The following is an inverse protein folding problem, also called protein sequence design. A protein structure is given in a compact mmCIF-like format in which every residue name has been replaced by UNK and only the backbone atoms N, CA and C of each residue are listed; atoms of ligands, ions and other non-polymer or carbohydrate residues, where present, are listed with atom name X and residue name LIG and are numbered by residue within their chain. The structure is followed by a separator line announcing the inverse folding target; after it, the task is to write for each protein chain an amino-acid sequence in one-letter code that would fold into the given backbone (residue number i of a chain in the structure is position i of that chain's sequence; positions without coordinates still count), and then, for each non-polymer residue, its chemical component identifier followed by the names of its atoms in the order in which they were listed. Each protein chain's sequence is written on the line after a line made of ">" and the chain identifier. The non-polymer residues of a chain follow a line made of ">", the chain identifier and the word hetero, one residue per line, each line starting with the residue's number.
data_IF_969569571672
#
_entry.id   IF_969569571672
#
_cell.length_a   1.000
_cell.length_b   1.000
_cell.length_c   1.000
_cell.angle_alpha   90.00
_cell.angle_beta   90.00
_cell.angle_gamma   90.00
#
_symmetry.space_group_name_H-M   'P 1'
#
loop_
_entity.id
_entity.type
_entity.pdbx_description
1 polymer ?
#
# COMPACT_ATOMS: atom_id res chain seq x y z
N UNK A 1 -39.65 -8.51 5.18
CA UNK A 1 -38.69 -8.15 3.89
C UNK A 1 -37.88 -6.71 3.98
N UNK A 2 -37.15 -6.13 3.83
CA UNK A 2 -36.36 -4.91 3.66
C UNK A 2 -37.01 -4.60 2.25
N UNK A 3 -37.36 -3.13 1.71
CA UNK A 3 -38.15 -2.72 0.81
C UNK A 3 -36.68 -2.57 -0.16
N UNK A 4 -36.50 -2.39 -1.19
CA UNK A 4 -35.77 -2.13 -2.19
C UNK A 4 -35.13 -0.82 -2.09
N UNK A 5 -35.59 -0.01 -1.68
CA UNK A 5 -35.76 1.51 -1.60
C UNK A 5 -35.07 1.81 -0.55
N UNK A 6 -35.30 1.50 0.64
CA UNK A 6 -34.82 1.36 2.12
C UNK A 6 -33.70 0.98 1.71
N UNK A 7 -33.16 -0.55 0.85
CA UNK A 7 -31.71 -0.78 1.16
C UNK A 7 -30.70 0.19 0.47
N UNK A 8 -31.66 0.33 -1.10
CA UNK A 8 -30.88 1.64 -1.43
C UNK A 8 -30.46 2.77 -1.03
N UNK A 9 -31.65 3.45 -0.48
CA UNK A 9 -31.52 4.95 0.20
C UNK A 9 -30.53 4.67 1.60
N UNK A 10 -29.80 3.66 2.31
CA UNK A 10 -29.53 3.22 3.50
C UNK A 10 -28.27 2.87 3.12
N UNK A 11 -27.88 2.08 2.18
CA UNK A 11 -26.56 2.03 1.48
C UNK A 11 -25.88 3.11 0.29
N UNK A 12 -26.44 4.45 0.02
CA UNK A 12 -26.31 5.60 -0.40
C UNK A 12 -24.82 5.81 0.03
N UNK A 13 -23.70 6.58 -0.72
CA UNK A 13 -22.67 7.25 -0.60
C UNK A 13 -23.11 8.73 0.24
N UNK A 14 -22.55 8.26 1.62
CA UNK A 14 -22.81 9.64 2.22
C UNK A 14 -22.05 9.70 4.10
N UNK A 15 -21.82 10.98 4.25
CA UNK A 15 -21.21 10.49 6.11
C UNK A 15 -21.79 9.32 6.47
N UNK A 16 -20.65 8.64 7.21
CA UNK A 16 -21.28 7.51 7.85
C UNK A 16 -20.46 7.37 9.57
N UNK A 17 -20.75 7.43 10.14
CA UNK A 17 -20.09 6.84 11.87
C UNK A 17 -19.16 6.04 11.32
N UNK A 18 -18.31 6.10 11.53
CA UNK A 18 -17.05 4.62 11.66
C UNK A 18 -15.64 4.86 12.61
N UNK A 19 -15.14 3.23 12.78
CA UNK A 19 -14.28 3.45 13.95
C UNK A 19 -12.94 3.70 13.42
N UNK A 20 -12.02 4.45 13.72
CA UNK A 20 -11.02 4.34 12.67
C UNK A 20 -9.97 4.62 13.92
N UNK A 21 -9.09 3.93 13.50
CA UNK A 21 -7.77 3.90 14.55
C UNK A 21 -6.73 4.56 14.22
N UNK A 22 -6.54 5.30 15.72
CA UNK A 22 -5.67 6.75 15.81
C UNK A 22 -4.42 6.57 15.14
N UNK A 23 -3.76 5.36 15.21
CA UNK A 23 -2.59 5.03 14.61
C UNK A 23 -2.38 5.65 13.61
N UNK A 24 -3.52 4.71 12.35
CA UNK A 24 -3.44 4.96 11.16
C UNK A 24 -4.00 6.84 10.76
N UNK A 25 -4.26 7.82 11.63
CA UNK A 25 -4.40 8.81 11.76
C UNK A 25 -3.08 9.83 11.64
N UNK A 26 -2.26 9.01 13.00
CA UNK A 26 -1.11 9.41 13.49
C UNK A 26 -0.18 8.72 13.64
N UNK A 27 0.55 7.94 11.95
CA UNK A 27 1.92 7.17 11.99
C UNK A 27 3.05 7.43 12.65
N UNK A 28 3.30 8.90 12.99
CA UNK A 28 4.43 9.21 13.68
C UNK A 28 4.43 9.35 14.53
N UNK A 29 3.41 9.42 15.81
CA UNK A 29 3.00 9.06 17.41
C UNK A 29 3.50 7.99 17.99
N UNK A 30 4.59 7.26 17.47
CA UNK A 30 4.60 5.87 17.48
C UNK A 30 5.27 5.33 19.20
N UNK A 31 5.60 6.41 20.00
CA UNK A 31 6.03 6.39 21.44
C UNK A 31 5.10 6.43 22.14
N UNK A 32 3.43 6.38 21.64
CA UNK A 32 2.31 6.31 22.76
C UNK A 32 1.48 5.02 22.16
N UNK A 33 1.25 4.74 23.26
CA UNK A 33 -0.34 3.76 23.54
C UNK A 33 -1.51 4.84 23.76
N UNK A 34 -2.43 4.85 23.08
CA UNK A 34 -3.76 5.26 22.45
C UNK A 34 -4.88 4.84 23.59
N UNK A 35 -6.00 5.05 24.45
CA UNK A 35 -7.58 4.61 24.90
C UNK A 35 -8.13 6.28 24.80
N UNK A 36 -9.03 6.04 24.00
CA UNK A 36 -9.10 4.42 23.10
C UNK A 36 -8.08 4.74 22.42
N UNK A 37 -8.21 3.53 21.95
CA UNK A 37 -7.21 2.78 20.51
C UNK A 37 -8.02 3.56 18.99
N UNK A 38 -9.72 3.41 19.10
CA UNK A 38 -10.28 4.08 18.09
C UNK A 38 -11.01 4.87 18.42
N UNK A 39 -11.48 5.99 17.27
CA UNK A 39 -12.49 6.92 17.40
C UNK A 39 -13.85 7.13 16.39
N UNK A 40 -14.88 7.25 16.91
CA UNK A 40 -15.36 7.61 15.96
C UNK A 40 -15.61 8.91 15.25
N UNK A 41 -15.34 8.55 13.49
CA UNK A 41 -15.36 9.92 13.03
C UNK A 41 -16.57 9.07 11.91
N UNK A 42 -16.63 10.63 11.46
CA UNK A 42 -17.50 10.48 10.10
C UNK A 42 -17.04 10.63 8.79
N UNK A 43 -16.50 9.52 8.32
CA UNK A 43 -16.15 9.39 6.49
C UNK A 43 -16.92 8.95 5.84
N UNK A 44 -16.75 8.58 4.51
CA UNK A 44 -17.28 9.02 3.00
C UNK A 44 -17.57 7.12 3.43
N UNK A 45 -18.63 7.01 3.17
CA UNK A 45 -19.07 5.45 2.84
C UNK A 45 -20.12 4.81 1.97
N UNK A 46 -20.32 3.64 1.69
CA UNK A 46 -21.70 3.78 1.14
C UNK A 46 -21.20 2.99 -1.01
N UNK A 47 -22.25 2.91 -1.05
CA UNK A 47 -22.13 2.65 -2.72
C UNK A 47 -22.48 3.36 -3.59
N UNK A 48 -22.00 3.26 -4.85
CA UNK A 48 -21.96 4.30 -6.07
C UNK A 48 -23.26 3.28 -6.73
N UNK A 49 -23.61 4.04 -7.70
CA UNK A 49 -24.61 3.06 -8.86
C UNK A 49 -23.70 2.75 -9.70
N UNK A 50 -22.55 2.77 -10.30
CA UNK A 50 -21.62 2.27 -10.77
C UNK A 50 -20.18 1.78 -10.45
N UNK A 51 -19.62 0.65 -10.67
CA UNK A 51 -17.85 0.27 -9.85
C UNK A 51 -17.16 0.96 -10.42
N UNK A 52 -17.28 1.78 -11.67
CA UNK A 52 -16.68 2.99 -11.80
C UNK A 52 -16.10 4.22 -11.08
N UNK A 53 -17.31 4.23 -9.84
CA UNK A 53 -17.20 5.51 -9.32
C UNK A 53 -16.81 5.00 -7.67
N UNK A 54 -16.67 6.31 -7.23
CA UNK A 54 -15.96 6.07 -5.81
C UNK A 54 -16.66 6.99 -4.90
N UNK A 55 -16.96 6.85 -3.74
CA UNK A 55 -17.43 7.56 -2.52
C UNK A 55 -16.76 8.17 -1.68
N UNK A 56 -15.99 9.95 -2.59
CA UNK A 56 -15.11 10.56 -2.21
C UNK A 56 -15.85 11.72 -1.25
N UNK A 57 -14.92 12.14 -0.55
CA UNK A 57 -15.33 13.56 0.55
C UNK A 57 -15.37 14.79 -0.20
N UNK A 58 -16.09 15.49 -0.36
CA UNK A 58 -16.27 16.83 -1.28
C UNK A 58 -16.09 18.45 0.17
N UNK A 59 -16.42 17.97 1.29
CA UNK A 59 -15.91 18.63 2.19
C UNK A 59 -15.60 18.39 3.18
N UNK A 60 -14.02 18.72 4.61
CA UNK A 60 -13.66 18.25 5.50
C UNK A 60 -13.76 18.73 6.81
N UNK A 61 -14.09 18.54 7.39
CA UNK A 61 -13.94 19.67 9.08
C UNK A 61 -13.02 18.87 10.16
N UNK A 62 -12.44 19.42 10.78
CA UNK A 62 -11.85 19.18 12.18
C UNK A 62 -12.28 19.42 13.27
N UNK A 63 -12.52 17.72 13.71
CA UNK A 63 -13.21 17.52 15.12
C UNK A 63 -12.12 17.19 16.32
N UNK A 64 -12.15 17.95 17.46
CA UNK A 64 -10.91 17.58 18.90
C UNK A 64 -11.91 17.27 19.65
N UNK A 65 -10.78 15.99 20.15
CA UNK A 65 -11.36 14.83 20.92
C UNK A 65 -10.21 14.76 21.75
N UNK A 66 -10.87 14.31 23.29
CA UNK A 66 -9.79 14.38 24.29
C UNK A 66 -9.66 12.74 24.36
N UNK A 67 -7.80 12.00 24.22
CA UNK A 67 -7.50 11.01 24.22
C UNK A 67 -6.53 10.70 25.13
N UNK A 68 -6.68 9.59 26.05
CA UNK A 68 -5.38 9.33 27.03
C UNK A 68 -4.32 8.99 26.04
N UNK A 69 -3.01 9.70 26.38
CA UNK A 69 -1.78 9.47 25.60
C UNK A 69 -0.70 8.59 27.13
N UNK A 70 -0.62 7.13 26.43
CA UNK A 70 0.19 6.50 27.66
C UNK A 70 1.61 6.06 26.87
N UNK A 71 2.58 6.87 27.72
CA UNK A 71 4.19 6.62 27.31
C UNK A 71 4.48 5.31 28.85
N UNK A 72 5.37 4.02 28.09
CA UNK A 72 5.83 3.35 28.91
C UNK A 72 6.47 3.78 29.79
N UNK A 73 6.82 3.21 30.89
CA UNK A 73 7.15 4.04 32.36
C UNK A 73 7.17 5.30 32.49
N UNK A 74 6.34 6.42 32.07
CA UNK A 74 6.82 7.42 31.77
C UNK A 74 5.27 8.12 32.66
N UNK A 75 4.09 7.60 32.60
CA UNK A 75 2.74 7.84 32.49
C UNK A 75 1.92 8.10 31.93
N UNK A 76 0.33 8.17 32.45
CA UNK A 76 -0.76 8.63 31.43
C UNK A 76 -1.17 10.30 31.28
N UNK A 77 -1.58 10.90 30.32
CA UNK A 77 -1.98 11.82 30.13
C UNK A 77 -3.19 11.88 29.16
N UNK A 78 -4.42 12.92 29.55
CA UNK A 78 -5.03 12.96 28.85
C UNK A 78 -4.99 14.78 27.98
N UNK A 79 -4.71 14.02 26.50
CA UNK A 79 -4.49 15.38 25.54
C UNK A 79 -5.61 15.62 24.52
N UNK A 80 -5.86 16.51 24.32
CA UNK A 80 -6.81 16.84 23.21
C UNK A 80 -5.68 16.64 21.74
N UNK A 81 -6.57 16.19 20.70
CA UNK A 81 -6.38 15.35 19.75
C UNK A 81 -7.19 16.11 18.47
N UNK A 82 -7.16 16.62 17.22
CA UNK A 82 -7.60 16.85 16.54
C UNK A 82 -8.23 15.73 15.22
N UNK A 83 -9.09 15.54 14.86
CA UNK A 83 -9.26 14.51 14.00
C UNK A 83 -10.08 14.75 12.66
N UNK A 84 -9.73 14.48 11.41
CA UNK A 84 -10.63 15.00 10.51
C UNK A 84 -11.65 13.90 9.56
N UNK A 85 -12.69 14.54 9.96
CA UNK A 85 -14.36 14.45 9.41
C UNK A 85 -14.81 14.87 8.33
N UNK A 86 -15.81 13.93 7.57
CA UNK A 86 -16.39 14.33 5.93
C UNK A 86 -17.39 15.17 6.69
N UNK A 87 -17.77 16.21 5.94
CA UNK A 87 -18.84 16.61 6.17
C UNK A 87 -19.89 16.68 4.59
N UNK A 88 -19.63 16.27 3.90
CA UNK A 88 -19.97 15.97 2.49
C UNK A 88 -19.30 15.12 1.60
N UNK A 89 -20.39 14.33 0.93
CA UNK A 89 -19.70 12.95 0.32
C UNK A 89 -20.47 13.20 -1.26
N UNK A 90 -19.44 12.22 -2.21
CA UNK A 90 -20.09 12.43 -3.74
C UNK A 90 -19.77 11.37 -4.07
N UNK A 91 -20.03 10.77 -5.07
CA UNK A 91 -19.84 9.59 -6.40
C UNK A 91 -18.97 10.65 -7.63
N UNK A 92 -17.74 9.77 -7.13
CA UNK A 92 -16.94 10.42 -8.77
C UNK A 92 -15.94 9.52 -9.44
N UNK A 93 -16.06 9.65 -10.68
CA UNK A 93 -15.37 8.52 -11.30
C UNK A 93 -14.00 8.22 -10.83
N UNK A 94 -13.57 7.10 -10.48
CA UNK A 94 -12.14 6.31 -9.73
C UNK A 94 -10.95 7.26 -10.65
N UNK A 95 -10.15 7.77 -10.37
CA UNK A 95 -8.76 7.79 -11.32
C UNK A 95 -8.61 6.63 -11.69
N UNK A 96 -8.54 6.41 -12.82
CA UNK A 96 -7.39 5.55 -13.35
C UNK A 96 -6.23 5.37 -12.19
N UNK A 97 -5.74 4.91 -11.44
CA UNK A 97 -4.34 4.54 -11.13
C UNK A 97 -4.00 3.67 -11.96
N UNK A 98 -3.07 4.23 -12.80
CA UNK A 98 -2.02 3.68 -13.64
C UNK A 98 -1.14 2.62 -12.64
N UNK A 99 -2.17 1.37 -12.64
CA UNK A 99 -1.07 0.07 -11.63
C UNK A 99 0.35 0.52 -12.03
N UNK A 100 1.41 1.07 -11.78
CA UNK A 100 2.47 0.94 -12.06
C UNK A 100 2.85 -0.67 -12.44
N UNK A 101 2.24 -1.08 -13.73
CA UNK A 101 2.07 -2.73 -14.53
C UNK A 101 3.82 -2.93 -13.89
N UNK A 102 3.59 -4.38 -12.90
CA UNK A 102 5.08 -4.97 -12.26
C UNK A 102 5.77 -5.63 -14.20
N UNK A 103 6.83 -4.55 -14.33
CA UNK A 103 7.44 -4.41 -15.82
C UNK A 103 7.28 -5.84 -16.03
N UNK A 104 6.45 -5.89 -17.15
CA UNK A 104 5.87 -7.27 -17.83
C UNK A 104 7.59 -7.68 -18.36
N UNK A 105 8.48 -7.75 -17.83
CA UNK A 105 9.37 -8.00 -18.20
C UNK A 105 9.73 -10.10 -18.18
N UNK A 106 9.63 -11.00 -19.10
CA UNK A 106 9.49 -12.45 -18.98
C UNK A 106 10.85 -12.98 -18.29
N UNK A 107 11.16 -13.56 -17.46
CA UNK A 107 12.49 -14.17 -16.11
C UNK A 107 13.31 -14.36 -17.61
N UNK A 108 14.63 -14.16 -17.30
CA UNK A 108 16.12 -14.61 -18.24
C UNK A 108 16.16 -15.82 -18.39
N UNK A 109 15.85 -16.48 -17.06
CA UNK A 109 15.50 -18.16 -17.21
C UNK A 109 14.85 -18.72 -15.83
N UNK A 110 13.90 -20.24 -15.96
CA UNK A 110 12.97 -19.97 -14.85
C UNK A 110 13.32 -20.80 -14.35
N UNK A 111 14.68 -21.34 -14.68
CA UNK A 111 15.64 -22.51 -13.45
C UNK A 111 17.03 -21.67 -13.15
N UNK A 112 17.11 -20.81 -13.44
CA UNK A 112 18.48 -19.78 -13.23
C UNK A 112 18.47 -18.04 -13.29
N UNK A 113 17.56 -18.22 -12.74
CA UNK A 113 17.06 -16.41 -12.38
C UNK A 113 18.39 -15.85 -11.71
N UNK A 114 18.61 -16.41 -10.35
CA UNK A 114 20.13 -16.26 -9.38
C UNK A 114 21.04 -15.96 -10.18
N UNK A 115 21.41 -16.41 -11.43
CA UNK A 115 22.56 -15.96 -12.47
C UNK A 115 22.64 -14.87 -13.56
N UNK A 116 21.71 -14.63 -13.38
CA UNK A 116 21.09 -13.48 -14.50
C UNK A 116 20.49 -11.62 -13.67
N UNK A 117 21.54 -11.20 -14.42
CA UNK A 117 20.66 -9.67 -14.02
C UNK A 117 20.22 -8.90 -15.18
N UNK A 118 18.88 -8.55 -14.85
CA UNK A 118 17.71 -7.89 -15.91
C UNK A 118 17.51 -6.71 -15.72
N UNK A 119 17.74 -5.85 -17.25
CA UNK A 119 17.48 -4.15 -16.95
C UNK A 119 16.29 -4.03 -16.71
N UNK A 120 15.26 -3.51 -15.56
CA UNK A 120 14.04 -3.20 -15.52
C UNK A 120 13.98 -2.32 -16.48
N UNK A 121 14.21 -1.53 -17.52
CA UNK A 121 13.58 -0.63 -18.42
C UNK A 121 13.63 -1.00 -20.09
N UNK A 122 14.88 -2.18 -20.29
CA UNK A 122 15.16 -2.47 -21.51
C UNK A 122 14.66 -4.29 -21.68
N UNK A 123 14.53 -4.42 -20.63
CA UNK A 123 14.28 -6.16 -20.15
C UNK A 123 15.98 -7.09 -20.64
N UNK A 124 16.87 -6.37 -20.57
CA UNK A 124 18.32 -7.36 -21.67
C UNK A 124 18.62 -7.99 -20.27
N UNK A 125 18.96 -9.06 -20.95
CA UNK A 125 19.25 -9.83 -19.35
C UNK A 125 21.06 -10.01 -19.82
N UNK A 126 21.86 -10.23 -18.67
CA UNK A 126 22.99 -10.00 -18.53
C UNK A 126 23.26 -11.06 -17.52
N UNK A 127 24.62 -11.93 -17.56
CA UNK A 127 25.55 -12.81 -16.55
C UNK A 127 26.04 -11.78 -15.74
N UNK A 128 25.42 -12.35 -14.31
CA UNK A 128 25.53 -11.71 -13.25
C UNK A 128 27.05 -11.62 -12.71
N UNK A 129 27.83 -12.47 -12.98
CA UNK A 129 29.43 -12.88 -13.09
C UNK A 129 30.09 -12.33 -14.35
N UNK A 130 31.28 -11.85 -14.10
CA UNK A 130 32.05 -11.42 -15.49
C UNK A 130 33.06 -12.73 -15.38
N UNK A 131 33.45 -13.12 -16.62
CA UNK A 131 34.25 -13.39 -17.18
C UNK A 131 36.08 -13.54 -16.20
N UNK A 132 36.42 -12.39 -15.89
CA UNK A 132 37.51 -12.51 -14.67
C UNK A 132 37.19 -13.21 -13.64
N UNK A 133 36.06 -12.98 -13.07
CA UNK A 133 35.68 -14.17 -11.93
C UNK A 133 35.54 -15.10 -11.83
N UNK A 134 34.98 -16.11 -12.97
CA UNK A 134 35.36 -17.24 -13.57
C UNK A 134 37.04 -17.87 -13.77
N UNK A 135 38.12 -17.18 -14.31
CA UNK A 135 39.18 -17.22 -14.87
C UNK A 135 40.26 -17.17 -13.34
N UNK A 136 39.35 -16.15 -12.39
CA UNK A 136 39.90 -16.20 -11.16
C UNK A 136 40.30 -18.08 -10.28
N UNK A 137 38.89 -18.72 -10.81
CA UNK A 137 38.71 -19.96 -10.49
C UNK A 137 39.41 -20.95 -11.64
N UNK A 138 39.93 -20.78 -12.20
CA UNK A 138 40.34 -21.73 -13.74
C UNK A 138 39.39 -21.88 -14.60
N UNK A 139 38.11 -21.41 -14.31
CA UNK A 139 36.87 -21.78 -14.97
C UNK A 139 36.72 -20.79 -16.20
N UNK A 140 36.26 -20.67 -17.35
CA UNK A 140 35.27 -20.06 -18.50
C UNK A 140 33.93 -19.61 -17.81
N UNK A 141 33.20 -18.05 -18.39
CA UNK A 141 32.26 -18.26 -18.27
C UNK A 141 31.65 -18.18 -19.32
N UNK A 142 30.58 -19.30 -19.40
CA UNK A 142 29.50 -19.64 -20.22
C UNK A 142 28.56 -18.55 -20.51
N UNK A 143 28.98 -17.60 -21.57
CA UNK A 143 27.88 -16.30 -21.38
C UNK A 143 26.12 -16.78 -21.94
N UNK A 144 26.08 -17.90 -22.29
CA UNK A 144 24.98 -18.52 -22.56
C UNK A 144 23.61 -19.25 -21.19
N UNK A 145 24.85 -19.70 -20.56
CA UNK A 145 24.22 -20.33 -19.08
C UNK A 145 24.07 -19.38 -18.14
N UNK A 146 25.51 -18.78 -18.07
CA UNK A 146 26.11 -17.50 -16.53
C UNK A 146 26.58 -18.62 -15.94
N UNK A 147 27.15 -19.63 -16.38
CA UNK A 147 28.04 -20.43 -15.45
C UNK A 147 29.62 -20.35 -15.47
N UNK A 148 29.77 -20.60 -14.51
CA UNK A 148 31.82 -20.88 -14.25
C UNK A 148 31.95 -22.66 -15.19
N UNK A 149 32.31 -22.81 -16.58
CA UNK A 149 32.44 -24.00 -16.46
C UNK A 149 33.97 -24.13 -16.97
N UNK A 150 34.55 -25.91 -16.85
CA UNK A 150 36.25 -25.75 -17.19
C UNK A 150 35.95 -25.98 -18.56
N UNK A 151 37.10 -25.43 -18.98
CA UNK A 151 37.58 -25.29 -20.29
C UNK A 151 37.53 -26.47 -21.11
N UNK A 152 36.86 -26.77 -22.27
CA UNK A 152 36.64 -27.91 -23.11
C UNK A 152 37.90 -27.97 -23.56
N UNK A 153 38.65 -28.67 -23.20
CA UNK A 153 39.94 -29.33 -24.49
C UNK A 153 39.46 -29.74 -25.62
#
# INVERSE_FOLDING_TARGET
>A
VISFFVVYNLSACRPLETMVDIFQEYPDEVEFIFKPSCVPLKRCAGCCNDEALECVPTAVHNVTMEIMRIKPFQGQRINQMSFQEHSNCECRPKKEVRTRQENHCEPCSERRKHLYKQDPQTCKCSCKFTDSRCKSRQLELNERTCRCEKPRR
#
